data_IF_603163505080
#
_entry.id   IF_603163505080
#
_cell.length_a   1.000
_cell.length_b   1.000
_cell.length_c   1.000
_cell.angle_alpha   90.00
_cell.angle_beta   90.00
_cell.angle_gamma   90.00
#
_symmetry.space_group_name_H-M   'P 1'
#
loop_
_entity.id
_entity.type
_entity.pdbx_description
1 polymer ?
#
# COMPACT_ATOMS: atom_id res chain seq x y z
N UNK A 1 -2.34 -18.23 -22.78
CA UNK A 1 -1.71 -16.86 -23.03
C UNK A 1 -2.14 -16.33 -21.46
N UNK A 2 -0.88 -16.36 -21.13
CA UNK A 2 -1.01 -15.47 -19.93
C UNK A 2 -0.80 -13.69 -19.88
N UNK A 3 -1.59 -13.04 -19.76
CA UNK A 3 -1.82 -11.84 -20.15
C UNK A 3 -0.77 -11.24 -18.74
N UNK A 4 0.08 -10.46 -19.43
CA UNK A 4 1.53 -10.08 -18.48
C UNK A 4 1.32 -9.07 -16.98
N UNK A 5 0.52 -8.68 -17.10
CA UNK A 5 0.15 -7.78 -15.85
C UNK A 5 -1.01 -7.71 -15.73
N UNK A 6 -1.91 -7.64 -14.38
CA UNK A 6 -3.26 -7.58 -14.48
C UNK A 6 -3.14 -5.63 -14.01
N UNK A 7 -3.43 -4.69 -15.12
CA UNK A 7 -3.48 -3.15 -15.24
C UNK A 7 -4.19 -3.00 -13.70
N UNK A 8 -3.58 -1.89 -13.32
CA UNK A 8 -3.68 -2.01 -12.01
C UNK A 8 -4.69 -0.95 -11.80
N UNK A 9 -5.67 -1.96 -10.47
CA UNK A 9 -6.85 -1.26 -10.32
C UNK A 9 -7.28 -0.08 -10.20
N UNK A 10 -6.49 1.01 -9.64
CA UNK A 10 -6.55 2.33 -9.94
C UNK A 10 -6.76 2.93 -11.07
N UNK A 11 -6.23 2.42 -12.29
CA UNK A 11 -6.13 2.65 -13.67
C UNK A 11 -7.44 2.13 -14.18
N UNK A 12 -7.91 0.84 -14.09
CA UNK A 12 -9.35 0.70 -14.37
C UNK A 12 -10.05 1.51 -13.88
N UNK A 13 -10.61 2.17 -12.69
CA UNK A 13 -11.04 3.31 -11.99
C UNK A 13 -10.73 4.27 -12.58
N UNK A 14 -10.14 4.53 -13.33
CA UNK A 14 -9.61 5.90 -13.99
C UNK A 14 -10.17 5.70 -14.97
N UNK A 15 -10.23 4.91 -16.26
CA UNK A 15 -10.48 4.87 -17.14
C UNK A 15 -12.34 4.29 -17.06
N UNK A 16 -12.76 3.56 -16.70
CA UNK A 16 -14.16 2.98 -16.56
C UNK A 16 -15.10 4.10 -15.29
N UNK A 17 -14.60 5.07 -14.71
CA UNK A 17 -15.28 5.71 -13.85
C UNK A 17 -15.43 7.40 -14.53
N UNK A 18 -13.89 7.67 -14.49
CA UNK A 18 -13.51 9.15 -15.10
C UNK A 18 -13.48 9.42 -16.86
N UNK A 19 -12.80 8.54 -17.61
CA UNK A 19 -12.97 8.92 -18.56
C UNK A 19 -13.71 8.39 -19.23
N UNK A 20 -15.10 7.47 -18.94
CA UNK A 20 -16.05 7.05 -19.20
C UNK A 20 -17.06 7.99 -19.15
N UNK A 21 -17.09 8.99 -17.99
CA UNK A 21 -18.20 9.88 -17.89
C UNK A 21 -17.68 11.65 -18.06
N UNK A 22 -16.11 11.88 -18.61
CA UNK A 22 -15.60 12.90 -19.04
C UNK A 22 -14.80 13.19 -17.86
N UNK A 23 -15.57 12.93 -16.35
CA UNK A 23 -15.26 14.39 -15.33
C UNK A 23 -13.47 14.06 -14.83
N UNK A 24 -13.35 15.09 -14.48
CA UNK A 24 -12.43 15.54 -13.73
C UNK A 24 -11.95 14.73 -12.34
N UNK A 25 -10.94 14.49 -12.14
CA UNK A 25 -10.69 13.51 -10.48
C UNK A 25 -11.27 14.01 -9.41
N UNK A 26 -11.36 15.35 -9.16
CA UNK A 26 -11.79 16.71 -8.02
C UNK A 26 -13.63 16.31 -7.83
N UNK A 27 -14.36 16.01 -9.64
CA UNK A 27 -15.53 15.90 -9.93
C UNK A 27 -16.19 14.73 -8.94
N UNK A 28 -15.46 13.49 -10.21
CA UNK A 28 -15.56 12.08 -9.48
C UNK A 28 -15.19 12.35 -7.50
N UNK A 29 -14.66 12.51 -6.74
CA UNK A 29 -14.44 12.56 -5.68
C UNK A 29 -15.47 12.96 -4.72
N UNK A 30 -16.04 13.89 -5.66
CA UNK A 30 -17.17 14.61 -5.11
C UNK A 30 -18.50 13.45 -5.09
N UNK A 31 -18.62 12.74 -6.65
CA UNK A 31 -19.68 11.86 -6.33
C UNK A 31 -19.52 10.55 -5.87
N UNK A 32 -18.34 9.97 -5.59
CA UNK A 32 -18.16 9.03 -4.71
C UNK A 32 -18.43 9.47 -3.04
N UNK A 33 -18.58 10.84 -2.52
CA UNK A 33 -18.55 11.26 -1.71
C UNK A 33 -16.87 11.13 -0.45
N UNK A 34 -15.99 10.59 -1.62
CA UNK A 34 -14.33 10.54 -1.38
C UNK A 34 -13.78 12.00 -0.95
N UNK A 35 -12.22 11.83 -0.06
CA UNK A 35 -11.44 13.01 -0.33
C UNK A 35 -10.91 13.27 -1.86
N UNK A 36 -10.86 14.17 -2.25
CA UNK A 36 -9.61 14.12 -3.43
C UNK A 36 -8.16 13.32 -3.25
N UNK A 37 -7.96 13.25 -2.36
CA UNK A 37 -6.76 12.59 -2.28
C UNK A 37 -6.84 11.01 -2.03
N UNK A 38 -7.68 10.45 -1.92
CA UNK A 38 -7.96 9.37 -1.42
C UNK A 38 -8.04 8.51 -2.70
N UNK A 39 -8.88 9.62 -3.89
CA UNK A 39 -9.26 9.37 -5.42
C UNK A 39 -7.73 9.05 -6.24
N UNK A 40 -7.33 10.67 -6.02
CA UNK A 40 -5.78 10.82 -6.60
C UNK A 40 -4.84 9.52 -6.26
N UNK A 41 -4.71 9.31 -4.89
CA UNK A 41 -3.90 7.70 -4.21
C UNK A 41 -4.31 6.52 -4.85
N UNK A 42 -5.90 6.23 -5.52
CA UNK A 42 -6.53 5.16 -5.83
C UNK A 42 -5.88 4.91 -7.70
N UNK A 43 -5.94 6.32 -8.33
CA UNK A 43 -5.73 6.18 -9.68
C UNK A 43 -4.35 6.63 -10.22
N UNK A 44 -3.65 6.48 -8.78
CA UNK A 44 -1.87 6.38 -9.09
C UNK A 44 -1.44 5.58 -9.03
N UNK A 45 -2.29 4.51 -8.37
CA UNK A 45 -1.98 3.18 -7.94
C UNK A 45 -1.16 3.00 -6.51
N UNK A 46 -1.39 4.50 -5.72
CA UNK A 46 -0.53 4.40 -3.73
C UNK A 46 -1.35 3.92 -3.20
N UNK A 47 -2.73 3.65 -3.18
CA UNK A 47 -3.69 2.98 -2.59
C UNK A 47 -4.41 1.55 -3.66
N UNK A 48 -4.64 0.67 -2.83
CA UNK A 48 -5.73 -0.24 -3.18
C UNK A 48 -7.00 0.30 -2.93
N UNK A 49 -8.10 -0.84 -3.56
CA UNK A 49 -9.84 -0.92 -3.49
C UNK A 49 -9.45 -1.23 -2.43
N UNK A 50 -10.23 -0.53 -1.28
CA UNK A 50 -11.05 -1.06 -0.23
C UNK A 50 -12.17 -1.29 0.27
N UNK A 51 -12.96 -2.29 0.41
CA UNK A 51 -14.23 -3.12 0.22
C UNK A 51 -15.11 -1.71 0.58
N UNK A 52 -14.96 -0.94 1.32
CA UNK A 52 -15.80 0.11 1.56
C UNK A 52 -15.63 1.40 0.16
N UNK A 53 -14.48 1.60 -0.53
CA UNK A 53 -14.23 2.31 -1.43
C UNK A 53 -15.32 1.33 -3.14
N UNK A 54 -15.51 -0.08 -2.63
CA UNK A 54 -16.00 -1.16 -3.56
C UNK A 54 -16.95 -0.60 -3.92
N UNK A 55 -17.65 -0.59 -2.98
CA UNK A 55 -19.14 -0.17 -2.22
C UNK A 55 -19.89 1.09 -3.20
N UNK A 56 -18.94 2.35 -2.33
CA UNK A 56 -18.84 3.64 -2.89
C UNK A 56 -18.61 3.55 -4.59
N UNK A 57 -18.16 2.81 -5.26
CA UNK A 57 -17.56 2.40 -6.70
C UNK A 57 -18.95 1.90 -7.32
N UNK A 58 -19.54 1.02 -6.62
CA UNK A 58 -20.82 0.14 -7.46
C UNK A 58 -22.03 1.28 -7.29
N UNK A 59 -22.35 1.74 -5.68
CA UNK A 59 -23.30 3.14 -6.11
C UNK A 59 -23.00 4.38 -7.25
N UNK A 60 -22.04 4.47 -7.30
CA UNK A 60 -21.39 5.50 -8.05
C UNK A 60 -21.52 5.66 -9.76
N UNK A 61 -20.70 4.37 -9.79
CA UNK A 61 -20.44 4.06 -11.07
C UNK A 61 -21.44 2.75 -11.57
N UNK A 62 -21.91 2.19 -10.60
CA UNK A 62 -22.32 0.62 -11.02
C UNK A 62 -20.91 -0.40 -11.08
N UNK A 63 -21.57 -1.54 -11.82
CA UNK A 63 -20.47 -2.66 -11.40
C UNK A 63 -20.66 -3.15 -9.86
N UNK A 64 -20.26 -4.56 -9.56
CA UNK A 64 -20.82 -5.21 -8.57
C UNK A 64 -19.10 -4.62 -7.43
N UNK A 65 -19.32 -4.59 -6.35
CA UNK A 65 -18.32 -4.36 -5.27
C UNK A 65 -17.36 -5.45 -5.05
N UNK A 66 -17.99 -6.73 -5.91
CA UNK A 66 -16.82 -8.10 -5.76
C UNK A 66 -16.02 -7.91 -7.09
N UNK A 67 -16.50 -7.24 -7.97
CA UNK A 67 -15.55 -7.09 -8.98
C UNK A 67 -14.25 -6.21 -8.98
N UNK A 68 -14.63 -5.05 -8.10
CA UNK A 68 -13.76 -4.61 -7.45
C UNK A 68 -12.76 -4.23 -6.57
N UNK A 69 -13.61 -5.62 -6.14
CA UNK A 69 -12.35 -6.24 -5.22
C UNK A 69 -10.90 -7.53 -5.72
N UNK A 70 -12.17 -8.12 -6.71
CA UNK A 70 -11.48 -9.45 -7.74
C UNK A 70 -10.59 -8.73 -8.43
N UNK A 71 -10.16 -7.43 -8.94
CA UNK A 71 -9.40 -6.70 -9.46
C UNK A 71 -8.04 -6.44 -8.81
N UNK A 72 -8.70 -5.89 -7.61
CA UNK A 72 -7.28 -5.84 -6.67
C UNK A 72 -6.76 -7.11 -6.14
N UNK A 73 -7.44 -8.06 -5.64
CA UNK A 73 -6.88 -9.11 -5.64
C UNK A 73 -5.82 -9.87 -6.37
N UNK A 74 -5.93 -9.69 -8.15
CA UNK A 74 -5.69 -10.14 -8.54
C UNK A 74 -4.36 -9.19 -9.48
N UNK A 75 -4.37 -8.08 -8.84
CA UNK A 75 -2.99 -7.16 -8.89
C UNK A 75 -2.26 -7.58 -7.86
N UNK A 76 -2.69 -7.68 -6.45
CA UNK A 76 -1.70 -8.22 -5.27
C UNK A 76 -1.59 -9.38 -5.63
N UNK A 77 -2.15 -10.50 -5.96
CA UNK A 77 -1.42 -11.94 -6.62
C UNK A 77 -0.22 -11.70 -7.16
N UNK A 78 -0.55 -10.87 -8.29
CA UNK A 78 0.54 -10.80 -9.58
C UNK A 78 1.93 -10.05 -8.90
N UNK A 79 1.44 -9.34 -8.21
CA UNK A 79 3.09 -8.31 -7.07
C UNK A 79 3.30 -9.47 -6.06
N UNK A 80 2.42 -10.04 -5.21
CA UNK A 80 2.97 -11.30 -4.93
C UNK A 80 3.75 -12.54 -5.18
N UNK A 81 3.54 -12.79 -6.85
CA UNK A 81 4.49 -13.70 -7.51
C UNK A 81 5.80 -12.88 -7.89
N UNK A 82 5.72 -11.62 -8.19
CA UNK A 82 6.81 -11.08 -8.41
C UNK A 82 7.50 -10.73 -7.42
N UNK A 83 7.02 -10.63 -6.09
CA UNK A 83 7.99 -10.41 -5.02
C UNK A 83 8.44 -11.97 -4.63
N UNK A 84 7.89 -13.08 -4.15
CA UNK A 84 8.34 -14.27 -4.60
C UNK A 84 9.45 -14.72 -5.16
N UNK A 85 9.24 -14.40 -6.34
CA UNK A 85 10.57 -14.59 -7.12
C UNK A 85 12.14 -13.47 -7.22
N UNK A 86 11.55 -12.77 -6.24
CA UNK A 86 12.91 -11.43 -6.11
C UNK A 86 13.56 -11.98 -4.80
N UNK A 87 12.71 -12.36 -3.75
CA UNK A 87 13.24 -12.99 -2.46
C UNK A 87 14.25 -13.95 -3.13
N UNK A 88 14.22 -14.70 -3.38
CA UNK A 88 15.18 -15.51 -3.83
C UNK A 88 16.67 -15.27 -4.44
N UNK A 89 16.80 -13.72 -4.89
CA UNK A 89 17.60 -13.17 -5.60
C UNK A 89 18.39 -12.42 -4.94
N UNK A 90 17.77 -12.03 -3.48
CA UNK A 90 18.68 -10.76 -2.77
C UNK A 90 19.23 -11.91 -1.34
N UNK A 91 19.82 -12.85 -1.14
CA UNK A 91 20.00 -13.18 -0.31
C UNK A 91 21.80 -13.02 -0.12
N UNK A 92 22.47 -12.11 -0.60
CA UNK A 92 23.87 -11.69 -0.41
C UNK A 92 23.64 -10.21 -0.28
N UNK A 93 24.58 -9.64 0.45
CA UNK A 93 25.10 -8.27 0.53
C UNK A 93 24.22 -7.60 2.13
N UNK A 94 24.61 -8.38 3.28
CA UNK A 94 24.62 -7.30 4.26
C UNK A 94 25.71 -8.30 5.66
N UNK A 95 26.68 -8.50 4.66
CA UNK A 95 27.97 -8.40 5.85
C UNK A 95 27.92 -6.55 5.93
N UNK A 96 27.76 -6.50 6.92
CA UNK A 96 28.52 -4.86 7.93
C UNK A 96 29.53 -5.50 9.13
N UNK A 97 30.39 -5.46 8.52
CA UNK A 97 31.62 -5.57 9.45
C UNK A 97 32.00 -4.46 10.48
N UNK A 98 31.62 -4.32 11.59
CA UNK A 98 32.23 -3.11 12.49
C UNK A 98 31.56 -3.83 13.72
N UNK A 99 32.87 -4.26 14.24
CA UNK A 99 33.48 -3.26 15.16
C UNK A 99 33.81 -3.24 16.10
N UNK A 100 34.13 -4.14 17.08
CA UNK A 100 34.64 -4.40 18.63
C UNK A 100 34.68 -2.73 18.71
N UNK A 101 34.59 -2.90 20.66
CA UNK A 101 34.44 -1.79 21.55
C UNK A 101 33.60 -1.57 22.37
N UNK A 102 33.25 -2.39 23.77
CA UNK A 102 34.18 -2.98 25.07
C UNK A 102 33.05 -2.82 26.20
N UNK A 103 33.25 -3.91 26.42
CA UNK A 103 32.93 -4.29 27.74
C UNK A 103 33.64 -3.57 28.79
N UNK A 104 32.83 -3.35 29.74
CA UNK A 104 33.74 -2.68 31.33
C UNK A 104 32.93 -0.87 31.29
N UNK A 105 32.79 -0.85 32.42
CA UNK A 105 32.75 -0.51 33.64
C UNK A 105 31.72 -0.37 34.36
N UNK A 106 31.94 -1.41 35.35
CA UNK A 106 31.72 -1.95 37.10
C UNK A 106 31.19 -0.82 37.52
N UNK A 107 30.35 -0.43 38.29
CA UNK A 107 30.42 0.27 39.73
C UNK A 107 29.05 -0.08 40.11
N UNK A 108 29.07 -0.57 42.00
CA UNK A 108 28.68 -0.60 42.52
C UNK A 108 27.68 0.36 43.22
N UNK A 109 26.28 0.62 44.24
CA UNK A 109 25.88 1.42 44.93
C UNK A 109 26.17 1.74 46.32
N UNK A 110 26.89 3.05 46.32
CA UNK A 110 27.29 3.55 47.34
C UNK A 110 26.24 4.34 48.29
N UNK A 111 25.86 4.04 49.52
CA UNK A 111 25.67 4.40 50.54
C UNK A 111 25.98 5.19 51.30
N UNK A 112 25.04 6.63 51.94
CA UNK A 112 25.41 7.41 52.94
C UNK A 112 23.89 8.40 52.97
N UNK A 113 23.52 8.54 53.95
CA UNK A 113 23.43 8.54 55.49
C UNK A 113 23.51 10.27 55.80
N UNK A 114 23.10 10.80 56.68
CA UNK A 114 22.57 11.83 57.42
C UNK A 114 21.79 13.23 57.15
N UNK A 115 20.83 13.63 57.30
CA UNK A 115 20.06 14.60 58.62
C UNK A 115 21.74 15.96 57.94
N UNK A 116 20.46 17.10 58.99
CA UNK A 116 19.83 17.35 59.86
C UNK A 116 18.49 17.98 59.91
#
# INVERSE_FOLDING_TARGET
MAMKEPPHPGLSVRYDCLDALGISVTEGAKILGVTRQALNNLVNGKAGISPEMAIRLDKAFGGTAETWLALQTAFDLAQARKASARSSSSASSRRRTTGFRGCNKSSQPTSTSMLP
#
